data_IF_071466344005
#
_entry.id   IF_071466344005
#
_cell.length_a   1.000
_cell.length_b   1.000
_cell.length_c   1.000
_cell.angle_alpha   90.00
_cell.angle_beta   90.00
_cell.angle_gamma   90.00
#
_symmetry.space_group_name_H-M   'P 1'
#
loop_
_entity.id
_entity.type
_entity.pdbx_description
1 polymer ?
#
# COMPACT_ATOMS: atom_id res chain seq x y z
N UNK A 1 -24.87 -0.87 -39.42
CA UNK A 1 -24.30 -0.15 -38.47
C UNK A 1 -23.74 -0.56 -37.00
N UNK A 2 -22.30 -0.35 -36.78
CA UNK A 2 -21.81 -1.28 -35.80
C UNK A 2 -22.35 -0.90 -33.96
N UNK A 3 -22.90 -1.29 -33.18
CA UNK A 3 -23.66 -1.14 -32.09
C UNK A 3 -22.42 -0.03 -31.58
N UNK A 4 -22.32 1.17 -31.09
CA UNK A 4 -21.44 1.72 -30.47
C UNK A 4 -21.24 0.93 -29.33
N UNK A 5 -19.41 0.74 -29.37
CA UNK A 5 -18.84 0.11 -27.77
C UNK A 5 -19.30 1.08 -26.74
N UNK A 6 -19.98 0.06 -25.71
CA UNK A 6 -20.26 0.40 -24.90
C UNK A 6 -19.63 0.08 -23.62
N UNK A 7 -18.67 1.32 -23.51
CA UNK A 7 -17.57 1.48 -22.55
C UNK A 7 -17.75 1.12 -21.00
N UNK A 8 -17.03 0.21 -20.05
CA UNK A 8 -17.74 -0.44 -18.98
C UNK A 8 -17.24 0.79 -17.69
N UNK A 9 -17.66 0.74 -16.66
CA UNK A 9 -17.18 1.52 -15.55
C UNK A 9 -15.87 1.49 -15.21
N UNK A 10 -15.41 0.06 -15.17
CA UNK A 10 -14.04 0.20 -15.15
C UNK A 10 -13.20 0.52 -16.05
N UNK A 11 -13.47 0.56 -17.46
CA UNK A 11 -12.53 0.78 -18.61
C UNK A 11 -12.87 2.53 -18.12
N UNK A 12 -13.62 3.17 -17.85
CA UNK A 12 -13.82 4.73 -17.38
C UNK A 12 -12.84 5.06 -16.22
N UNK A 13 -12.99 3.79 -15.31
CA UNK A 13 -11.87 4.68 -13.97
C UNK A 13 -10.31 4.34 -13.68
N UNK A 14 -10.23 3.32 -15.05
CA UNK A 14 -8.94 3.04 -14.83
C UNK A 14 -8.33 4.66 -16.10
N UNK A 15 -8.90 4.79 -17.26
CA UNK A 15 -8.78 5.70 -17.66
C UNK A 15 -8.56 7.08 -17.31
N UNK A 16 -9.35 6.97 -16.37
CA UNK A 16 -9.44 8.61 -15.76
C UNK A 16 -8.10 8.34 -14.56
N UNK A 17 -8.03 7.51 -14.02
CA UNK A 17 -6.88 7.45 -13.29
C UNK A 17 -5.55 7.23 -13.99
N UNK A 18 -5.37 6.86 -15.09
CA UNK A 18 -4.28 7.06 -15.95
C UNK A 18 -4.22 8.28 -16.03
N UNK A 19 -5.37 9.02 -16.66
CA UNK A 19 -5.28 10.76 -17.18
C UNK A 19 -4.56 11.51 -15.91
N UNK A 20 -5.04 11.26 -14.45
CA UNK A 20 -4.82 12.06 -13.46
C UNK A 20 -3.45 11.70 -12.91
N UNK A 21 -2.83 10.61 -12.80
CA UNK A 21 -1.30 10.49 -12.84
C UNK A 21 -0.53 10.90 -13.86
N UNK A 22 -0.58 11.23 -15.04
CA UNK A 22 -0.09 11.14 -16.00
C UNK A 22 -0.26 12.69 -16.45
N UNK A 23 -1.42 13.87 -15.86
CA UNK A 23 -1.55 14.96 -16.02
C UNK A 23 -1.42 15.73 -15.12
N UNK A 24 -1.86 15.51 -13.99
CA UNK A 24 -1.80 16.04 -12.52
C UNK A 24 -3.50 16.06 -12.18
N UNK A 25 -3.57 15.77 -10.94
CA UNK A 25 -5.17 16.12 -10.50
C UNK A 25 -6.28 17.50 -10.63
N UNK A 26 -5.41 18.32 -11.65
CA UNK A 26 -6.16 19.14 -12.04
C UNK A 26 -6.81 19.04 -13.43
N UNK A 27 -6.43 17.96 -14.11
CA UNK A 27 -6.22 17.18 -15.52
C UNK A 27 -8.11 17.96 -15.76
N UNK A 28 -8.96 17.98 -17.09
CA UNK A 28 -9.52 18.61 -17.75
C UNK A 28 -10.66 16.85 -17.84
N UNK A 29 -12.19 17.28 -17.34
CA UNK A 29 -12.86 15.93 -18.11
C UNK A 29 -12.94 15.74 -19.40
N UNK A 30 -12.80 17.25 -19.92
CA UNK A 30 -12.70 16.65 -21.36
C UNK A 30 -11.43 15.89 -21.93
N UNK A 31 -10.09 15.86 -21.37
CA UNK A 31 -9.32 15.03 -21.74
C UNK A 31 -8.97 13.71 -21.38
N UNK A 32 -9.98 13.69 -19.81
CA UNK A 32 -10.45 11.93 -19.52
C UNK A 32 -11.59 11.36 -21.07
N UNK A 33 -12.02 12.31 -21.16
CA UNK A 33 -13.12 11.74 -22.04
C UNK A 33 -12.75 11.78 -24.19
N UNK A 34 -12.17 12.52 -24.25
CA UNK A 34 -11.16 12.29 -25.18
C UNK A 34 -10.88 10.79 -25.17
N UNK A 35 -9.41 11.13 -24.35
CA UNK A 35 -9.35 9.13 -24.80
C UNK A 35 -9.89 8.21 -24.30
N UNK A 36 -11.43 8.15 -23.65
CA UNK A 36 -12.41 7.03 -23.74
C UNK A 36 -13.12 7.37 -25.46
N UNK A 37 -12.98 8.35 -26.13
CA UNK A 37 -14.26 8.46 -27.59
C UNK A 37 -15.41 8.87 -26.74
N UNK A 38 -15.62 9.56 -25.67
CA UNK A 38 -16.74 9.86 -25.15
C UNK A 38 -16.96 11.55 -24.78
N UNK A 39 -18.14 11.91 -24.22
CA UNK A 39 -17.95 13.48 -23.91
C UNK A 39 -18.35 13.63 -22.33
N UNK A 40 -17.52 15.13 -21.88
CA UNK A 40 -17.61 14.90 -20.53
C UNK A 40 -19.23 14.50 -19.84
N UNK A 41 -20.20 14.96 -20.69
CA UNK A 41 -21.59 15.30 -20.00
C UNK A 41 -21.81 13.36 -19.86
N UNK A 42 -21.56 12.52 -20.80
CA UNK A 42 -21.66 11.54 -20.29
C UNK A 42 -20.92 10.55 -19.52
N UNK A 43 -19.85 11.41 -18.88
CA UNK A 43 -19.43 10.60 -17.50
C UNK A 43 -20.10 11.51 -16.37
N UNK A 44 -20.51 12.35 -16.37
CA UNK A 44 -20.92 13.14 -15.42
C UNK A 44 -22.31 12.08 -15.17
N UNK A 45 -22.76 11.82 -16.30
CA UNK A 45 -24.30 11.22 -16.10
C UNK A 45 -24.47 9.95 -15.60
N UNK A 46 -22.79 9.01 -15.79
CA UNK A 46 -22.71 7.88 -15.29
C UNK A 46 -21.95 8.12 -13.43
N UNK A 47 -21.56 9.14 -13.55
CA UNK A 47 -20.70 9.10 -11.40
C UNK A 47 -21.21 10.46 -11.10
N UNK A 48 -22.09 11.26 -11.94
CA UNK A 48 -22.89 12.51 -10.89
C UNK A 48 -21.64 13.47 -11.26
N UNK A 49 -20.44 13.30 -9.94
CA UNK A 49 -19.61 15.33 -10.32
C UNK A 49 -18.64 14.69 -10.80
N UNK A 50 -17.57 15.28 -10.80
CA UNK A 50 -16.08 15.68 -11.29
C UNK A 50 -15.44 15.15 -10.37
N UNK A 51 -16.14 15.31 -8.84
CA UNK A 51 -15.35 14.49 -7.46
C UNK A 51 -15.81 13.63 -7.27
N UNK A 52 -16.80 12.73 -7.37
CA UNK A 52 -16.87 11.44 -7.33
C UNK A 52 -16.82 10.69 -8.33
N UNK A 53 -16.22 10.92 -9.64
CA UNK A 53 -16.03 10.24 -10.70
C UNK A 53 -14.47 9.85 -10.54
N UNK A 54 -13.63 11.04 -9.87
CA UNK A 54 -12.26 11.13 -9.22
C UNK A 54 -12.03 10.60 -8.07
N UNK A 55 -12.92 10.25 -7.26
CA UNK A 55 -12.86 9.82 -5.82
C UNK A 55 -12.99 8.17 -6.43
N UNK A 56 -13.97 7.38 -7.69
CA UNK A 56 -14.13 6.13 -7.68
C UNK A 56 -12.69 5.44 -8.19
N UNK A 57 -12.28 6.57 -9.10
CA UNK A 57 -10.85 6.18 -9.60
C UNK A 57 -9.83 6.73 -9.25
N UNK A 58 -9.49 6.94 -7.93
CA UNK A 58 -8.18 7.05 -7.28
C UNK A 58 -8.33 6.67 -5.94
N UNK A 59 -9.42 6.26 -5.23
CA UNK A 59 -9.62 5.66 -3.63
C UNK A 59 -8.73 4.41 -3.77
N UNK A 60 -7.87 3.82 -2.63
CA UNK A 60 -7.15 3.18 -2.62
C UNK A 60 -8.25 1.88 -2.28
N UNK A 61 -8.04 0.93 -2.39
CA UNK A 61 -9.00 -0.45 -2.18
C UNK A 61 -9.15 0.06 -0.81
N UNK A 62 -10.20 -0.91 0.33
CA UNK A 62 -10.76 -0.70 1.22
C UNK A 62 -9.60 -2.09 1.92
N UNK A 63 -9.89 -3.30 1.63
CA UNK A 63 -9.48 -4.36 1.89
C UNK A 63 -8.23 -4.57 0.57
N UNK A 64 -7.24 -4.52 1.06
CA UNK A 64 -6.01 -4.73 -0.42
C UNK A 64 -5.74 -6.25 0.52
N UNK A 65 -5.17 -6.91 -0.84
CA UNK A 65 -5.00 -8.52 -0.48
C UNK A 65 -3.98 -8.67 0.45
N UNK A 66 -2.98 -8.21 0.55
CA UNK A 66 -1.78 -7.97 1.90
C UNK A 66 -2.21 -7.64 2.70
N UNK A 67 -3.16 -7.39 3.48
CA UNK A 67 -4.17 -7.50 4.79
C UNK A 67 -4.38 -8.63 5.55
N UNK A 68 -5.12 -9.39 4.22
CA UNK A 68 -5.66 -10.52 4.11
C UNK A 68 -4.57 -12.02 4.46
N UNK A 69 -3.68 -11.74 3.53
CA UNK A 69 -2.33 -12.31 3.77
C UNK A 69 -1.50 -12.10 5.15
N UNK A 70 -1.60 -10.90 5.82
CA UNK A 70 -1.02 -10.52 7.17
C UNK A 70 -2.07 -11.52 8.12
N UNK A 71 -3.18 -11.04 8.26
CA UNK A 71 -4.07 -11.66 8.89
C UNK A 71 -4.51 -13.34 8.59
N UNK A 72 -3.72 -13.81 7.90
CA UNK A 72 -3.72 -15.73 8.19
C UNK A 72 -2.58 -16.13 9.06
N UNK A 73 -1.51 -15.12 9.51
CA UNK A 73 -0.49 -15.28 10.57
C UNK A 73 0.66 -15.94 9.37
N UNK A 74 1.88 -16.20 10.54
CA UNK A 74 3.10 -16.71 9.60
C UNK A 74 2.76 -18.53 9.20
N UNK A 75 3.98 -18.73 8.15
CA UNK A 75 3.77 -19.90 7.96
C UNK A 75 5.35 -20.72 8.60
N UNK A 76 5.72 -22.08 7.58
CA UNK A 76 6.52 -22.81 8.48
C UNK A 76 7.56 -22.53 7.59
N UNK A 77 7.77 -21.40 6.53
CA UNK A 77 8.93 -20.97 5.53
C UNK A 77 9.75 -19.98 6.78
N UNK A 78 11.59 -19.68 5.72
CA UNK A 78 11.54 -18.78 6.55
C UNK A 78 11.48 -17.50 6.88
N UNK A 79 11.68 -16.99 7.94
CA UNK A 79 11.52 -15.70 8.06
C UNK A 79 11.55 -14.44 7.42
N UNK A 80 12.82 -14.64 6.23
CA UNK A 80 13.05 -13.54 5.23
C UNK A 80 12.68 -13.92 4.15
N UNK A 81 11.51 -15.07 3.84
CA UNK A 81 11.10 -15.03 2.12
C UNK A 81 9.57 -14.74 2.89
N UNK A 82 8.94 -15.38 4.14
CA UNK A 82 7.60 -14.25 4.56
C UNK A 82 7.72 -12.81 4.17
N UNK A 83 8.65 -12.12 5.31
CA UNK A 83 9.29 -10.82 5.16
C UNK A 83 9.27 -9.96 4.00
N UNK A 84 9.64 -11.04 2.86
CA UNK A 84 9.99 -10.76 1.46
C UNK A 84 9.00 -10.28 0.84
N UNK A 85 7.90 -11.40 0.75
CA UNK A 85 6.66 -11.64 0.24
C UNK A 85 5.58 -10.54 0.76
N UNK A 86 5.49 -10.70 2.08
CA UNK A 86 4.75 -9.52 2.55
C UNK A 86 4.99 -7.96 2.05
N UNK A 87 6.71 -7.63 2.27
CA UNK A 87 6.99 -6.42 1.86
C UNK A 87 6.83 -6.10 0.38
N UNK A 88 6.67 -7.33 -0.38
CA UNK A 88 6.73 -7.24 -1.51
C UNK A 88 5.15 -6.36 -2.60
N UNK A 89 4.25 -7.18 -1.58
CA UNK A 89 2.48 -6.61 -1.72
C UNK A 89 2.13 -5.63 -1.42
N UNK A 90 2.79 -5.33 0.47
CA UNK A 90 2.83 -4.26 0.29
C UNK A 90 3.16 -3.01 -0.23
N UNK A 91 4.65 -2.99 -0.57
CA UNK A 91 5.28 -2.21 -1.51
C UNK A 91 4.49 -1.68 -2.73
N UNK A 92 4.34 -2.83 -3.50
CA UNK A 92 3.28 -2.74 -4.65
C UNK A 92 1.93 -1.40 -4.34
N UNK A 93 1.27 -1.88 -3.60
CA UNK A 93 0.38 -1.16 -3.20
C UNK A 93 0.32 -0.01 -2.61
N UNK A 94 1.99 0.68 -1.97
CA UNK A 94 1.97 2.32 -2.10
C UNK A 94 2.36 2.69 -3.36
N UNK A 95 2.61 2.12 -3.73
CA UNK A 95 3.19 2.30 -5.41
C UNK A 95 2.42 2.85 -6.25
N UNK A 96 1.11 2.33 -6.38
CA UNK A 96 0.44 2.40 -6.32
C UNK A 96 -0.83 3.43 -5.87
N UNK A 97 -1.31 2.77 -4.62
CA UNK A 97 -2.08 4.25 -4.18
C UNK A 97 -1.69 5.44 -3.60
N UNK A 98 -0.24 5.73 -3.40
CA UNK A 98 0.09 7.10 -2.32
C UNK A 98 -0.19 8.07 -3.78
N UNK A 99 0.32 8.13 -4.74
CA UNK A 99 0.33 8.64 -5.76
C UNK A 99 -1.54 9.04 -5.98
N UNK A 100 -2.50 8.35 -5.95
CA UNK A 100 -3.80 8.91 -6.09
C UNK A 100 -4.16 9.02 -4.76
N UNK A 101 -3.75 8.92 -3.58
CA UNK A 101 -4.20 9.79 -2.64
C UNK A 101 -3.54 10.97 -2.95
N UNK A 102 -2.04 11.11 -2.94
CA UNK A 102 -1.93 12.77 -3.48
C UNK A 102 -2.91 13.47 -3.97
N UNK A 103 -3.18 13.11 -5.42
CA UNK A 103 -3.88 13.39 -6.10
C UNK A 103 -5.20 13.87 -5.60
N UNK A 104 -5.73 13.11 -5.02
CA UNK A 104 -7.34 13.24 -4.48
C UNK A 104 -6.88 14.71 -3.08
N UNK A 105 -5.51 14.63 -2.57
CA UNK A 105 -5.62 15.80 -1.82
C UNK A 105 -5.70 17.19 -2.41
N UNK A 106 -4.73 16.96 -3.63
CA UNK A 106 -4.40 18.37 -4.39
C UNK A 106 -5.58 18.37 -4.85
N UNK A 107 -6.49 17.87 -5.67
CA UNK A 107 -7.95 18.56 -5.73
C UNK A 107 -8.84 18.74 -4.69
N UNK A 108 -8.48 19.44 -3.39
CA UNK A 108 -8.74 19.76 -2.47
C UNK A 108 -10.20 18.51 -1.65
N UNK A 109 -10.68 17.24 -2.49
CA UNK A 109 -11.24 16.47 -1.79
C UNK A 109 -10.81 16.27 -0.58
N UNK A 110 -11.52 16.44 0.75
CA UNK A 110 -11.66 16.00 1.86
C UNK A 110 -11.15 14.42 1.91
N UNK A 111 -10.57 14.19 3.09
CA UNK A 111 -9.73 13.01 3.37
C UNK A 111 -10.77 12.24 3.86
N UNK A 112 -11.90 12.95 4.65
CA UNK A 112 -13.07 11.67 5.28
C UNK A 112 -14.14 11.18 3.62
N UNK A 113 -13.80 11.62 2.71
CA UNK A 113 -14.33 11.66 1.71
C UNK A 113 -13.99 10.32 0.87
N UNK A 114 -12.90 9.54 0.76
CA UNK A 114 -12.33 8.70 0.39
C UNK A 114 -11.63 7.73 1.48
N UNK A 115 -11.48 8.33 2.32
CA UNK A 115 -10.61 7.33 3.68
C UNK A 115 -11.15 7.07 4.48
N UNK A 116 -11.77 5.74 4.72
CA UNK A 116 -11.93 5.01 5.88
C UNK A 116 -10.72 5.01 6.74
N UNK A 117 -10.43 5.64 7.81
CA UNK A 117 -9.18 5.14 9.20
C UNK A 117 -9.35 3.96 9.47
N UNK A 118 -10.24 3.51 10.24
CA UNK A 118 -10.67 2.38 10.99
C UNK A 118 -10.09 1.34 10.02
N UNK A 119 -10.94 1.13 8.64
CA UNK A 119 -10.57 -0.16 7.73
C UNK A 119 -9.67 0.39 6.80
N UNK A 120 -8.68 1.46 6.67
CA UNK A 120 -7.71 1.32 6.23
C UNK A 120 -6.35 1.54 7.43
N UNK A 121 -5.54 2.44 7.73
CA UNK A 121 -4.81 2.42 8.20
C UNK A 121 -4.14 2.18 9.60
N UNK A 122 -5.67 2.22 10.17
CA UNK A 122 -5.83 1.65 11.82
C UNK A 122 -5.82 -0.26 11.52
N UNK A 123 -6.23 -0.83 10.42
CA UNK A 123 -6.27 -2.37 10.31
C UNK A 123 -5.29 -2.91 9.15
N UNK A 124 -4.33 -1.74 9.04
CA UNK A 124 -3.10 -2.05 8.03
C UNK A 124 -2.16 -2.45 9.60
N UNK A 125 -1.56 -1.11 10.09
CA UNK A 125 -1.05 -1.73 11.26
C UNK A 125 -1.54 -2.46 12.38
N UNK A 126 -2.45 -2.87 12.63
CA UNK A 126 -2.89 -3.75 13.58
C UNK A 126 -3.01 -5.42 12.79
N UNK A 127 -3.16 -5.60 11.16
CA UNK A 127 -2.25 -6.68 10.67
C UNK A 127 -1.64 -6.91 11.05
N UNK A 128 -0.25 -6.13 10.74
CA UNK A 128 1.28 -6.38 10.78
C UNK A 128 1.43 -6.68 12.51
N UNK A 129 1.20 -6.34 13.48
CA UNK A 129 1.38 -6.05 14.57
C UNK A 129 1.05 -7.24 15.04
N UNK A 130 -0.15 -8.23 14.93
CA UNK A 130 -0.94 -9.22 15.20
C UNK A 130 -0.18 -10.27 14.43
N UNK A 131 0.44 -10.58 13.31
CA UNK A 131 1.28 -11.62 12.52
C UNK A 131 2.24 -11.25 13.57
N UNK A 132 3.38 -10.18 13.90
CA UNK A 132 4.85 -10.08 14.70
C UNK A 132 3.82 -10.84 15.92
N UNK A 133 3.37 -10.85 16.73
CA UNK A 133 2.52 -11.28 17.83
C UNK A 133 2.08 -13.30 17.42
N UNK A 134 1.85 -13.15 16.63
CA UNK A 134 1.55 -14.52 16.38
C UNK A 134 3.33 -15.02 15.88
N UNK A 135 4.14 -14.78 15.39
CA UNK A 135 5.35 -14.81 15.07
C UNK A 135 6.09 -15.29 16.13
N UNK A 136 5.82 -14.51 16.98
CA UNK A 136 7.14 -14.69 18.16
C UNK A 136 6.31 -15.29 18.95
N UNK A 137 5.20 -15.66 19.04
CA UNK A 137 4.22 -16.79 19.74
C UNK A 137 4.65 -18.22 19.23
N UNK A 138 5.09 -18.67 17.59
CA UNK A 138 5.74 -19.43 17.22
C UNK A 138 6.89 -19.27 17.42
N UNK A 139 8.18 -18.75 18.10
CA UNK A 139 9.20 -18.53 17.85
C UNK A 139 9.77 -18.22 17.03
N UNK A 140 9.31 -17.43 15.72
CA UNK A 140 9.82 -17.41 14.91
C UNK A 140 10.98 -15.94 15.00
N UNK A 141 10.28 -14.80 15.88
CA UNK A 141 10.76 -13.86 15.71
C UNK A 141 10.59 -13.02 17.23
N UNK A 142 11.40 -12.06 17.87
CA UNK A 142 11.76 -11.44 18.77
C UNK A 142 11.14 -9.97 18.56
N UNK A 143 10.44 -9.49 19.03
CA UNK A 143 9.52 -8.27 19.36
C UNK A 143 9.35 -7.25 20.25
N UNK A 144 10.16 -6.85 20.78
CA UNK A 144 9.76 -5.87 21.99
C UNK A 144 8.48 -5.22 22.28
N UNK A 145 8.16 -4.48 20.90
CA UNK A 145 7.01 -3.40 20.56
C UNK A 145 6.78 -3.92 19.14
N UNK A 146 5.75 -4.59 19.06
CA UNK A 146 4.77 -5.10 17.78
C UNK A 146 4.59 -3.90 16.93
N UNK A 147 3.65 -3.34 17.96
CA UNK A 147 3.18 -1.87 17.11
C UNK A 147 4.12 -1.18 16.51
N UNK A 148 5.34 -0.72 17.44
CA UNK A 148 6.65 0.08 17.13
C UNK A 148 7.00 -0.32 15.22
N UNK A 149 7.60 -1.40 15.56
CA UNK A 149 7.55 -2.45 14.83
C UNK A 149 6.71 -2.13 13.35
N UNK A 150 5.49 -2.70 14.09
CA UNK A 150 4.76 -2.62 12.68
C UNK A 150 4.91 -1.03 12.42
N UNK A 151 4.79 -0.07 12.62
CA UNK A 151 5.13 1.31 12.48
C UNK A 151 6.06 1.71 11.57
N UNK A 152 7.65 1.17 11.89
CA UNK A 152 8.79 1.25 10.95
C UNK A 152 8.42 0.45 10.10
N UNK A 153 7.90 -0.89 9.59
CA UNK A 153 7.99 -1.49 8.31
C UNK A 153 6.94 -0.82 7.38
N UNK A 154 5.62 -0.34 8.30
CA UNK A 154 4.79 0.37 6.80
C UNK A 154 5.47 1.80 7.05
N UNK A 155 6.18 2.65 7.78
CA UNK A 155 6.81 3.74 7.41
C UNK A 155 7.53 3.75 6.52
N UNK A 156 8.40 2.75 6.20
CA UNK A 156 9.72 2.31 5.28
C UNK A 156 8.88 2.14 3.99
N UNK A 157 8.13 1.50 4.06
CA UNK A 157 7.44 1.48 2.48
C UNK A 157 6.69 2.17 1.89
N UNK A 158 5.92 3.12 2.73
CA UNK A 158 4.81 4.07 2.38
C UNK A 158 5.82 5.22 2.01
N UNK A 159 7.25 5.48 3.17
CA UNK A 159 8.11 6.70 2.73
C UNK A 159 9.06 6.51 1.30
N UNK A 160 9.29 5.11 1.05
CA UNK A 160 9.49 5.09 -0.29
C UNK A 160 8.57 5.85 -1.21
N UNK A 161 7.26 5.58 -1.76
CA UNK A 161 6.59 5.60 -2.44
C UNK A 161 6.23 6.75 -2.34
N UNK A 162 6.33 7.37 -1.40
CA UNK A 162 6.25 8.83 -1.00
C UNK A 162 6.77 9.98 -1.84
N UNK A 163 8.34 9.27 -1.58
CA UNK A 163 9.54 10.38 -2.09
C UNK A 163 9.66 10.30 -3.27
N UNK A 164 9.34 9.04 -3.72
CA UNK A 164 9.04 8.99 -5.54
C UNK A 164 8.25 9.55 -6.19
N UNK A 165 6.93 9.48 -5.89
CA UNK A 165 5.53 10.07 -6.47
C UNK A 165 5.12 11.11 -6.20
N UNK A 166 5.64 11.28 -4.71
CA UNK A 166 5.15 13.15 -4.60
C UNK A 166 5.97 13.84 -4.21
N UNK A 167 7.43 13.95 -3.76
CA UNK A 167 8.14 14.54 -3.86
C UNK A 167 9.33 14.45 -4.80
N UNK A 168 8.88 13.62 -5.57
CA UNK A 168 9.79 13.47 -7.11
C UNK A 168 11.41 13.34 -6.82
N UNK A 169 11.89 12.64 -5.70
CA UNK A 169 13.20 12.38 -5.10
C UNK A 169 13.58 11.20 -5.32
N UNK A 170 14.21 10.23 -5.59
CA UNK A 170 15.01 9.04 -5.75
C UNK A 170 16.35 9.39 -4.90
N UNK A 171 15.83 8.43 -3.51
CA UNK A 171 17.55 8.63 -3.08
C UNK A 171 18.54 7.28 -3.11
N UNK A 172 18.36 6.34 -3.51
CA UNK A 172 18.61 5.31 -4.53
C UNK A 172 18.28 5.17 -5.53
N UNK A 173 19.34 4.39 -6.73
CA UNK A 173 19.08 3.84 -7.91
C UNK A 173 18.21 2.41 -7.67
N UNK A 174 18.44 1.66 -6.78
CA UNK A 174 17.48 0.49 -6.50
C UNK A 174 16.38 0.57 -6.91
N UNK A 175 16.13 -0.53 -7.59
CA UNK A 175 14.75 -0.86 -7.93
C UNK A 175 13.90 -1.07 -6.28
N UNK A 176 12.35 -1.25 -6.60
CA UNK A 176 11.70 -1.70 -5.35
C UNK A 176 11.86 -3.09 -5.22
N UNK A 177 12.19 -4.18 -6.12
CA UNK A 177 12.40 -5.13 -5.62
C UNK A 177 14.21 -5.06 -4.98
N UNK A 178 14.93 -4.09 -5.23
CA UNK A 178 15.99 -4.76 -4.58
C UNK A 178 15.64 -3.90 -3.18
N UNK A 179 15.24 -2.80 -2.72
CA UNK A 179 14.94 -1.92 -2.08
C UNK A 179 14.16 -2.81 -0.37
N UNK A 180 13.17 -3.59 -1.39
CA UNK A 180 11.81 -4.86 -0.31
C UNK A 180 13.11 -5.51 0.22
N UNK A 181 13.72 -6.34 -0.85
CA UNK A 181 14.62 -7.62 -0.36
C UNK A 181 16.47 -7.37 0.57
N UNK A 182 16.47 -5.97 0.50
CA UNK A 182 17.06 -5.34 1.43
C UNK A 182 16.59 -4.80 2.94
N UNK A 183 15.59 -4.91 2.99
CA UNK A 183 14.57 -4.37 4.17
C UNK A 183 14.01 -5.60 4.40
N UNK A 184 13.84 -6.59 4.26
CA UNK A 184 13.41 -7.48 4.60
C UNK A 184 14.55 -8.40 5.45
N UNK A 185 15.96 -7.90 5.03
CA UNK A 185 17.14 -8.56 4.95
C UNK A 185 17.77 -7.82 6.53
N UNK A 186 17.08 -6.70 6.74
CA UNK A 186 17.43 -5.63 8.06
C UNK A 186 16.72 -6.08 8.91
N UNK A 187 15.16 -6.47 8.59
CA UNK A 187 14.03 -6.83 9.67
C UNK A 187 14.20 -8.19 10.28
N UNK A 188 14.89 -8.93 8.85
CA UNK A 188 14.90 -10.77 9.52
C UNK A 188 15.80 -10.41 10.55
N UNK A 189 17.18 -10.02 9.86
CA UNK A 189 18.36 -10.24 11.74
C UNK A 189 17.47 -9.46 12.26
N UNK A 190 17.12 -8.04 12.90
CA UNK A 190 16.83 -7.26 13.68
C UNK A 190 15.42 -8.35 14.77
N UNK A 191 14.46 -8.71 13.99
CA UNK A 191 13.89 -9.86 14.55
C UNK A 191 14.34 -11.15 14.77
N UNK A 192 15.16 -11.62 14.60
CA UNK A 192 15.56 -12.65 14.95
C UNK A 192 15.98 -13.42 16.12
N UNK A 193 15.52 -14.27 16.91
CA UNK A 193 15.78 -14.19 18.50
C UNK A 193 17.02 -14.67 18.92
N UNK A 194 17.55 -13.91 19.61
CA UNK A 194 19.29 -13.65 20.15
C UNK A 194 19.23 -15.21 20.81
N UNK A 195 19.61 -16.21 20.58
CA UNK A 195 19.60 -17.80 21.36
C UNK A 195 21.20 -16.87 22.77
N UNK A 196 20.25 -16.42 24.01
CA UNK A 196 21.31 -16.59 24.86
C UNK A 196 21.81 -17.67 24.75
N UNK A 197 23.14 -17.85 25.35
CA UNK A 197 23.97 -19.01 25.78
C UNK A 197 23.52 -19.54 26.88
N UNK A 198 23.34 -20.75 27.31
CA UNK A 198 23.03 -21.61 27.69
C UNK A 198 24.14 -21.36 28.90
N UNK A 199 24.46 -20.04 29.81
CA UNK A 199 25.44 -19.82 30.55
C UNK A 199 25.28 -20.16 32.29
N UNK A 200 25.41 -20.68 32.91
CA UNK A 200 25.76 -20.66 34.30
C UNK A 200 24.81 -20.29 35.34
N UNK A 201 23.64 -21.23 35.03
CA UNK A 201 23.24 -21.89 36.71
C UNK A 201 23.95 -22.97 36.83
N UNK A 202 25.63 -23.37 36.87
CA UNK A 202 25.71 -24.36 38.00
C UNK A 202 27.29 -23.36 38.84
N UNK A 203 27.04 -22.56 40.16
CA UNK A 203 28.89 -22.57 40.72
C UNK A 203 28.15 -21.56 42.18
N UNK A 204 27.55 -22.53 42.68
CA UNK A 204 27.92 -21.97 44.13
C UNK A 204 26.72 -23.12 44.82
N UNK A 205 27.28 -24.43 44.87
CA UNK A 205 26.98 -24.83 45.78
C UNK A 205 28.15 -25.28 46.97
#
# INVERSE_FOLDING_TARGET
MARPRQISDDQILTSTRACVLEHGARVSLDVVAESLGVTSPALLKRFGTREELMIHALRPPVDPPWIAAMEAGPDDRPLQEQLTEHFLRMGAFFEDAVPCVAALRESGIPNEKFMDRKRGPERALRAIASWLDAAAKAGLVHADSPESTATAILGALQMRAFTAHVVKVHFSSRSTREYVDDLANLFARALTPVRRPASQARKHA
#
